data_IF_576206848971
#
_entry.id   IF_576206848971
#
_cell.length_a   1.000
_cell.length_b   1.000
_cell.length_c   1.000
_cell.angle_alpha   90.00
_cell.angle_beta   90.00
_cell.angle_gamma   90.00
#
_symmetry.space_group_name_H-M   'P 1'
#
loop_
_entity.id
_entity.type
_entity.pdbx_description
1 polymer ?
#
# COMPACT_ATOMS: atom_id res chain seq x y z
N UNK A 1 -3.22 2.61 15.96
CA UNK A 1 -1.62 1.94 15.51
C UNK A 1 -0.68 2.58 14.94
N UNK A 2 -1.59 2.81 13.86
CA UNK A 2 -0.27 3.49 12.50
C UNK A 2 -0.25 5.48 13.01
N UNK A 3 -1.28 5.98 13.92
CA UNK A 3 -0.74 7.32 13.84
C UNK A 3 0.27 7.26 15.16
N UNK A 4 0.54 6.24 16.22
CA UNK A 4 1.16 6.30 16.83
C UNK A 4 2.69 5.75 16.46
N UNK A 5 2.92 4.91 15.33
CA UNK A 5 4.09 4.43 14.57
C UNK A 5 4.40 5.52 14.01
N UNK A 6 3.19 6.62 13.11
CA UNK A 6 3.76 7.74 12.55
C UNK A 6 4.85 8.86 13.89
N UNK A 7 3.98 8.71 14.85
CA UNK A 7 4.86 9.80 16.18
C UNK A 7 6.37 9.31 16.29
N UNK A 8 6.47 8.21 16.48
CA UNK A 8 7.53 7.08 16.60
C UNK A 8 8.85 7.36 15.39
N UNK A 9 8.22 7.05 14.15
CA UNK A 9 8.67 7.54 13.06
C UNK A 9 9.65 8.67 12.99
N UNK A 10 8.58 9.99 13.36
CA UNK A 10 9.30 11.66 13.41
C UNK A 10 9.56 11.25 14.00
N UNK A 11 9.96 10.40 15.45
CA UNK A 11 11.10 11.04 17.02
C UNK A 11 12.19 10.36 16.29
N UNK A 12 12.17 9.47 15.29
CA UNK A 12 13.65 8.82 15.07
C UNK A 12 13.89 9.00 13.71
N UNK A 13 13.78 10.33 13.28
CA UNK A 13 14.50 11.01 11.68
C UNK A 13 14.00 10.82 10.35
N UNK A 14 12.69 10.21 10.55
CA UNK A 14 11.81 9.78 9.28
C UNK A 14 12.12 8.62 8.48
N UNK A 15 12.32 7.40 9.49
CA UNK A 15 13.09 6.24 9.08
C UNK A 15 11.37 5.42 8.24
N UNK A 16 11.96 4.63 6.93
CA UNK A 16 10.61 4.18 6.06
C UNK A 16 10.24 3.89 7.28
N UNK A 17 8.75 3.68 7.03
CA UNK A 17 7.54 2.68 8.19
C UNK A 17 6.85 2.15 6.93
N UNK A 18 7.28 0.70 6.74
CA UNK A 18 6.44 -0.56 6.41
C UNK A 18 4.81 -0.37 6.84
N UNK A 19 3.59 -0.23 5.95
CA UNK A 19 2.41 -0.51 6.45
C UNK A 19 1.82 -2.20 5.86
N UNK A 20 1.55 -3.46 6.59
CA UNK A 20 0.85 -4.29 5.78
C UNK A 20 -0.86 -4.08 5.86
N UNK A 21 -1.06 -4.60 4.43
CA UNK A 21 -2.39 -3.86 4.14
C UNK A 21 -3.03 -5.25 4.01
N UNK A 22 -4.29 -5.33 4.89
CA UNK A 22 -5.17 -6.82 4.58
C UNK A 22 -6.63 -6.75 4.89
N UNK A 23 -7.25 -7.16 5.77
CA UNK A 23 -8.79 -6.94 5.82
C UNK A 23 -9.05 -5.88 6.19
N UNK A 24 -10.04 -5.11 5.78
CA UNK A 24 -11.06 -4.19 6.90
C UNK A 24 -11.26 -4.48 8.64
N UNK A 25 -11.16 -3.88 9.10
CA UNK A 25 -10.71 -2.49 9.37
C UNK A 25 -8.99 -2.34 9.94
N UNK A 26 -9.00 -1.26 9.54
CA UNK A 26 -8.48 0.00 8.42
C UNK A 26 -9.09 0.00 7.45
N UNK A 27 -9.92 1.22 6.61
CA UNK A 27 -9.57 1.15 5.07
C UNK A 27 -8.23 1.63 5.04
N UNK A 28 -8.24 1.10 3.90
CA UNK A 28 -6.97 1.20 3.21
C UNK A 28 -6.93 3.60 2.78
N UNK A 29 -7.88 3.42 2.36
CA UNK A 29 -8.35 4.91 1.97
C UNK A 29 -7.60 5.66 3.14
N UNK A 30 -8.13 5.73 4.09
CA UNK A 30 -7.27 5.95 5.34
C UNK A 30 -5.71 5.98 6.26
N UNK A 31 -5.55 4.60 5.34
CA UNK A 31 -3.96 4.38 5.83
C UNK A 31 -3.39 5.43 5.03
N UNK A 32 -3.70 5.08 3.93
CA UNK A 32 -2.91 5.60 2.21
C UNK A 32 -2.76 7.85 2.92
N UNK A 33 -3.89 8.48 3.44
CA UNK A 33 -3.74 9.82 3.94
C UNK A 33 -2.91 10.02 4.63
N UNK A 34 -2.58 8.77 5.84
CA UNK A 34 -1.62 9.48 6.78
C UNK A 34 0.02 8.88 6.19
N UNK A 35 0.19 8.58 4.97
CA UNK A 35 1.56 8.10 4.40
C UNK A 35 2.20 8.91 3.84
N UNK A 36 3.15 9.46 4.33
CA UNK A 36 4.46 10.46 3.60
C UNK A 36 5.24 9.91 2.63
N UNK A 37 6.02 10.74 2.10
CA UNK A 37 7.10 10.00 1.00
C UNK A 37 8.11 9.04 2.03
N UNK A 38 8.78 7.67 1.21
CA UNK A 38 9.56 6.81 2.03
C UNK A 38 8.71 5.92 2.60
N UNK A 39 7.33 5.91 2.81
CA UNK A 39 6.89 5.03 3.67
C UNK A 39 6.44 3.72 2.38
N UNK A 40 5.95 2.57 3.13
CA UNK A 40 6.26 1.63 1.87
C UNK A 40 4.36 0.83 2.30
N UNK A 41 3.77 0.51 1.35
CA UNK A 41 2.37 -0.04 1.27
C UNK A 41 3.18 -1.52 0.96
N UNK A 42 3.08 -2.58 2.19
CA UNK A 42 3.65 -4.19 1.83
C UNK A 42 2.45 -4.63 1.54
N UNK A 43 2.27 -6.05 0.72
CA UNK A 43 0.84 -6.50 0.26
C UNK A 43 0.15 -5.47 -0.51
N UNK A 44 1.04 -5.27 -1.94
CA UNK A 44 0.09 -4.23 -2.95
C UNK A 44 -0.80 -4.94 -3.55
N UNK A 45 -0.17 -6.09 -4.24
CA UNK A 45 -1.05 -6.93 -5.34
C UNK A 45 -1.93 -8.23 -4.14
N UNK A 46 -2.58 -7.85 -3.13
CA UNK A 46 -3.05 -8.66 -1.89
C UNK A 46 -4.78 -8.75 -3.14
N UNK A 47 -5.44 -9.85 -2.69
CA UNK A 47 -6.78 -10.24 -3.46
C UNK A 47 -7.85 -9.99 -3.19
N UNK A 48 -7.49 -9.26 -1.56
CA UNK A 48 -8.89 -8.88 -0.60
C UNK A 48 -9.22 -7.64 -0.79
N UNK A 49 -11.16 -7.58 -0.50
CA UNK A 49 -11.47 -6.57 -1.07
C UNK A 49 -10.75 -4.99 -0.35
N UNK A 50 -9.97 -4.66 0.88
CA UNK A 50 -9.13 -3.69 1.03
C UNK A 50 -8.09 -4.16 0.64
N UNK A 51 -7.68 -3.54 -1.01
CA UNK A 51 -7.02 -3.15 -2.08
C UNK A 51 -6.42 -2.20 -2.66
N UNK A 52 -5.53 -1.94 -3.43
CA UNK A 52 -5.17 -0.89 -4.66
C UNK A 52 -5.89 -0.58 -5.25
N UNK A 53 -6.59 -1.66 -5.57
CA UNK A 53 -7.58 -1.41 -7.06
C UNK A 53 -8.92 -1.41 -6.47
N UNK A 54 -9.79 -0.57 -6.42
CA UNK A 54 -11.39 -0.01 -6.69
C UNK A 54 -12.11 -2.25 -6.76
N UNK A 55 -13.24 -1.95 -7.04
CA UNK A 55 -14.15 -3.65 -7.64
C UNK A 55 -14.42 -3.04 -9.09
N UNK A 56 -14.38 -2.52 -9.78
CA UNK A 56 -14.17 -1.64 -10.90
C UNK A 56 -13.04 -1.99 -11.68
N UNK A 57 -11.65 -2.44 -11.28
CA UNK A 57 -9.93 -2.72 -11.10
C UNK A 57 -9.75 -1.43 -11.53
N UNK A 58 -9.41 -0.66 -10.76
CA UNK A 58 -9.44 1.12 -11.25
C UNK A 58 -8.26 1.26 -10.15
N UNK A 59 -7.25 2.03 -10.35
CA UNK A 59 -6.18 2.21 -8.92
C UNK A 59 -6.91 3.35 -8.07
N UNK A 60 -7.56 3.07 -6.66
CA UNK A 60 -7.83 4.26 -5.93
C UNK A 60 -7.21 5.80 -5.49
N UNK A 61 -7.91 6.90 -5.70
CA UNK A 61 -7.43 8.25 -5.48
C UNK A 61 -6.76 8.19 -4.83
N UNK A 62 -7.28 7.79 -3.53
CA UNK A 62 -5.43 7.37 -2.40
C UNK A 62 -4.54 7.04 -2.20
N UNK A 63 -4.56 6.04 -3.40
CA UNK A 63 -3.22 5.31 -3.24
C UNK A 63 -2.85 5.90 -4.87
N UNK A 64 -3.36 6.75 -5.60
CA UNK A 64 -2.80 7.40 -6.72
C UNK A 64 -1.90 9.02 -6.01
N UNK A 65 -3.06 9.17 -4.65
CA UNK A 65 -2.28 10.57 -4.53
C UNK A 65 -1.44 10.41 -3.23
N UNK A 66 -1.06 8.79 -2.77
CA UNK A 66 -0.22 8.28 -1.90
C UNK A 66 1.64 8.02 -3.03
N UNK A 67 0.90 7.32 -3.92
CA UNK A 67 2.19 7.40 -4.93
C UNK A 67 2.85 8.56 -5.19
N UNK A 68 2.33 9.86 -5.90
CA UNK A 68 2.61 10.98 -5.85
C UNK A 68 3.08 11.61 -4.87
N UNK A 69 2.99 11.40 -3.64
CA UNK A 69 3.33 11.51 -2.58
C UNK A 69 4.87 11.22 -2.37
N UNK A 70 5.34 10.39 -2.60
CA UNK A 70 6.56 9.27 -2.86
C UNK A 70 5.93 8.04 -1.59
N UNK A 71 4.94 7.31 -1.63
CA UNK A 71 4.94 6.53 -0.85
C UNK A 71 4.98 5.56 -1.89
N UNK A 72 5.93 3.95 -1.41
CA UNK A 72 6.47 3.05 -2.30
C UNK A 72 5.60 1.55 -2.26
N UNK A 73 5.45 1.01 -3.26
CA UNK A 73 4.38 -0.57 -3.22
C UNK A 73 6.00 -1.67 -3.00
N UNK A 74 5.16 -2.71 -1.95
CA UNK A 74 6.13 -3.48 -2.08
C UNK A 74 5.61 -4.81 -2.05
N UNK A 75 5.56 -5.75 -2.87
CA UNK A 75 4.41 -7.48 -3.39
C UNK A 75 4.17 -8.24 -2.07
N UNK A 76 5.11 -8.22 -0.90
CA UNK A 76 5.36 -9.27 0.29
C UNK A 76 4.25 -10.20 -0.18
N UNK A 77 4.85 -10.94 -1.18
CA UNK A 77 3.71 -12.23 -1.69
C UNK A 77 3.33 -13.28 -0.72
N UNK A 78 3.57 -13.73 0.50
CA UNK A 78 3.28 -14.10 2.01
C UNK A 78 2.24 -15.16 1.37
N UNK A 79 1.92 -16.05 2.07
CA UNK A 79 0.43 -17.03 2.06
C UNK A 79 -0.84 -16.53 1.33
N UNK A 80 -1.33 -15.38 1.85
CA UNK A 80 -2.69 -14.83 1.44
C UNK A 80 -2.42 -13.53 0.92
N UNK A 81 -1.23 -13.15 0.56
CA UNK A 81 -1.31 -11.34 0.52
C UNK A 81 -0.69 -11.32 -1.06
N UNK A 82 -1.03 -12.02 -1.87
CA UNK A 82 -1.06 -12.05 -3.52
C UNK A 82 -1.72 -12.79 -4.04
N UNK A 83 -2.27 -11.80 -5.16
CA UNK A 83 -3.60 -12.69 -6.45
C UNK A 83 -2.61 -12.03 -7.85
N UNK A 84 -2.70 -12.89 -8.56
CA UNK A 84 -2.05 -13.12 -9.81
C UNK A 84 -2.94 -12.32 -10.71
N UNK A 85 -4.55 -11.75 -10.65
CA UNK A 85 -5.40 -11.22 -11.05
C UNK A 85 -5.23 -9.68 -10.93
N UNK A 86 -4.78 -9.66 -9.41
CA UNK A 86 -4.82 -8.05 -9.16
C UNK A 86 -3.63 -7.48 -9.84
N UNK A 87 -2.09 -8.63 -9.65
CA UNK A 87 -1.05 -8.12 -10.21
C UNK A 87 -0.75 -7.60 -11.62
N UNK A 88 -1.17 -8.34 -12.51
CA UNK A 88 -1.81 -8.24 -14.16
C UNK A 88 -2.20 -7.36 -14.09
N UNK A 89 -3.38 -6.75 -13.52
CA UNK A 89 -4.47 -5.56 -13.84
C UNK A 89 -3.86 -4.44 -13.71
N UNK A 90 -2.84 -4.54 -12.48
CA UNK A 90 -1.99 -3.19 -11.88
C UNK A 90 -1.10 -2.90 -12.91
N UNK A 91 -0.20 -4.26 -12.90
CA UNK A 91 0.99 -3.98 -14.17
C UNK A 91 0.49 -3.33 -15.49
N UNK A 92 -0.74 -3.93 -15.95
CA UNK A 92 -1.12 -3.21 -17.29
C UNK A 92 -1.65 -1.99 -17.18
N UNK A 93 -1.86 -1.28 -16.17
CA UNK A 93 -1.61 0.39 -15.68
C UNK A 93 -0.67 0.78 -15.63
N UNK A 94 0.36 0.53 -15.38
CA UNK A 94 2.05 0.93 -15.29
C UNK A 94 1.86 1.04 -13.83
N UNK A 95 1.26 0.36 -12.94
CA UNK A 95 1.87 0.23 -11.18
C UNK A 95 2.80 -1.03 -10.82
N UNK A 96 3.96 -0.61 -11.06
CA UNK A 96 5.09 -1.72 -10.73
C UNK A 96 5.35 -1.53 -9.16
N UNK A 97 5.75 -2.45 -8.68
CA UNK A 97 6.27 -2.40 -6.98
C UNK A 97 7.65 -2.19 -6.95
N UNK A 98 8.13 -1.33 -6.30
CA UNK A 98 9.39 -0.65 -5.92
C UNK A 98 10.67 -1.98 -5.50
N UNK A 99 9.71 -2.82 -5.34
CA UNK A 99 10.50 -3.82 -4.15
C UNK A 99 9.46 -5.36 -4.53
N UNK A 100 10.24 -6.61 -4.15
CA UNK A 100 9.57 -7.92 -4.42
C UNK A 100 10.13 -8.42 -3.21
N UNK A 101 9.26 -8.96 -2.26
CA UNK A 101 9.44 -9.95 -1.26
C UNK A 101 8.84 -10.82 -0.73
#
# INVERSE_FOLDING_TARGET
PLERAKAIQKENGDLPLMVHIGNNPPNLDEIAELLSSGDIITHCYNGKPNRILTPSGELRASITSALKRGVRLDVGHGTASFSFEVAKRAIAMGILPHTIS
#
